data_IF_948356374326
#
_entry.id   IF_948356374326
#
_cell.length_a   1.000
_cell.length_b   1.000
_cell.length_c   1.000
_cell.angle_alpha   90.00
_cell.angle_beta   90.00
_cell.angle_gamma   90.00
#
_symmetry.space_group_name_H-M   'P 1'
#
loop_
_entity.id
_entity.type
_entity.pdbx_description
1 polymer ?
#
# COMPACT_ATOMS: atom_id res chain seq x y z
N UNK A 1 -19.55 9.83 -7.08
CA UNK A 1 -18.38 10.09 -6.25
C UNK A 1 -17.17 9.33 -6.78
N UNK A 2 -16.02 10.00 -6.78
CA UNK A 2 -14.78 9.39 -7.26
C UNK A 2 -13.86 9.02 -6.09
N UNK A 3 -12.96 8.07 -6.33
CA UNK A 3 -12.01 7.61 -5.31
C UNK A 3 -10.95 8.66 -4.98
N UNK A 4 -10.68 8.85 -3.70
CA UNK A 4 -9.70 9.83 -3.26
C UNK A 4 -8.62 9.16 -2.41
N UNK A 5 -8.41 7.87 -2.63
CA UNK A 5 -7.40 7.12 -1.89
C UNK A 5 -6.00 7.58 -2.26
N UNK A 6 -5.70 7.55 -3.55
CA UNK A 6 -4.39 7.97 -4.04
C UNK A 6 -4.10 9.41 -3.67
N UNK A 7 -5.02 10.31 -4.00
CA UNK A 7 -4.86 11.72 -3.70
C UNK A 7 -4.63 11.94 -2.21
N UNK A 8 -5.36 11.19 -1.39
CA UNK A 8 -5.23 11.30 0.06
C UNK A 8 -3.82 10.92 0.51
N UNK A 9 -3.25 9.91 -0.13
CA UNK A 9 -1.90 9.46 0.19
C UNK A 9 -0.86 10.51 -0.16
N UNK A 10 -1.04 11.11 -1.33
CA UNK A 10 -0.10 12.14 -1.80
C UNK A 10 -0.04 13.30 -0.81
N UNK A 11 -1.20 13.88 -0.52
CA UNK A 11 -1.27 15.00 0.41
C UNK A 11 -0.68 14.64 1.76
N UNK A 12 -1.04 13.46 2.27
CA UNK A 12 -0.53 12.99 3.56
C UNK A 12 0.99 12.99 3.58
N UNK A 13 1.60 12.51 2.51
CA UNK A 13 3.05 12.46 2.39
C UNK A 13 3.65 13.85 2.52
N UNK A 14 3.20 14.77 1.65
CA UNK A 14 3.69 16.14 1.66
C UNK A 14 3.45 16.79 3.02
N UNK A 15 2.48 16.27 3.76
CA UNK A 15 2.15 16.82 5.08
C UNK A 15 3.18 16.37 6.12
N UNK A 16 3.26 15.05 6.33
CA UNK A 16 4.21 14.51 7.29
C UNK A 16 5.65 14.82 6.89
N UNK A 17 5.92 14.78 5.59
CA UNK A 17 7.26 15.06 5.08
C UNK A 17 7.18 15.87 3.79
N UNK A 18 8.33 16.37 3.34
CA UNK A 18 8.39 17.15 2.12
C UNK A 18 9.84 17.30 1.64
N UNK A 19 10.00 17.60 0.36
CA UNK A 19 11.34 17.76 -0.20
C UNK A 19 11.65 16.72 -1.26
N UNK A 20 12.82 16.09 -1.13
CA UNK A 20 13.24 15.07 -2.08
C UNK A 20 12.58 13.73 -1.77
N UNK A 21 12.47 13.41 -0.48
CA UNK A 21 11.85 12.16 -0.05
C UNK A 21 10.46 12.01 -0.65
N UNK A 22 9.64 13.04 -0.50
CA UNK A 22 8.28 13.02 -1.03
C UNK A 22 8.29 12.88 -2.54
N UNK A 23 9.28 13.49 -3.19
CA UNK A 23 9.39 13.43 -4.64
C UNK A 23 9.49 11.99 -5.12
N UNK A 24 10.43 11.24 -4.55
CA UNK A 24 10.62 9.84 -4.93
C UNK A 24 9.31 9.07 -4.81
N UNK A 25 8.67 9.17 -3.65
CA UNK A 25 7.42 8.47 -3.41
C UNK A 25 6.41 8.76 -4.52
N UNK A 26 6.16 10.04 -4.76
CA UNK A 26 5.22 10.46 -5.79
C UNK A 26 5.54 9.78 -7.13
N UNK A 27 6.82 9.77 -7.48
CA UNK A 27 7.26 9.17 -8.73
C UNK A 27 6.81 7.71 -8.81
N UNK A 28 7.13 6.94 -7.78
CA UNK A 28 6.77 5.53 -7.74
C UNK A 28 5.26 5.35 -7.95
N UNK A 29 4.48 6.14 -7.23
CA UNK A 29 3.02 6.07 -7.35
C UNK A 29 2.54 6.86 -8.56
N UNK A 30 3.47 7.46 -9.28
CA UNK A 30 3.13 8.24 -10.47
C UNK A 30 3.25 7.38 -11.73
N UNK A 31 4.11 6.38 -11.68
CA UNK A 31 4.32 5.49 -12.82
C UNK A 31 3.50 4.21 -12.67
N UNK A 32 2.23 4.37 -12.31
CA UNK A 32 1.34 3.22 -12.13
C UNK A 32 0.20 3.26 -13.14
N UNK A 33 -0.53 2.15 -13.25
CA UNK A 33 -1.65 2.05 -14.17
C UNK A 33 -2.96 2.26 -13.45
N UNK A 34 -4.06 2.24 -14.22
CA UNK A 34 -5.39 2.43 -13.64
C UNK A 34 -5.90 1.14 -12.99
N UNK A 35 -4.97 0.33 -12.50
CA UNK A 35 -5.32 -0.92 -11.85
C UNK A 35 -5.13 -0.84 -10.35
N UNK A 36 -4.34 0.14 -9.91
CA UNK A 36 -4.09 0.32 -8.48
C UNK A 36 -2.71 -0.12 -8.07
N UNK A 37 -1.93 -0.61 -9.04
CA UNK A 37 -0.57 -1.07 -8.78
C UNK A 37 0.37 -0.61 -9.88
N UNK A 38 1.59 -0.26 -9.49
CA UNK A 38 2.61 0.20 -10.45
C UNK A 38 2.71 -0.78 -11.62
N UNK A 39 2.84 -0.22 -12.83
CA UNK A 39 2.95 -1.04 -14.04
C UNK A 39 4.39 -1.49 -14.25
N UNK A 40 5.32 -0.81 -13.60
CA UNK A 40 6.74 -1.13 -13.71
C UNK A 40 7.37 -1.34 -12.33
N UNK A 41 8.36 -2.21 -12.27
CA UNK A 41 9.05 -2.50 -11.01
C UNK A 41 9.70 -1.24 -10.45
N UNK A 42 10.08 -1.30 -9.17
CA UNK A 42 10.70 -0.16 -8.52
C UNK A 42 12.11 0.07 -9.05
N UNK A 43 12.83 -1.02 -9.29
CA UNK A 43 14.20 -0.94 -9.80
C UNK A 43 14.25 -0.14 -11.11
N UNK A 44 13.42 -0.54 -12.07
CA UNK A 44 13.37 0.13 -13.36
C UNK A 44 12.87 1.56 -13.21
N UNK A 45 11.84 1.74 -12.38
CA UNK A 45 11.27 3.05 -12.15
C UNK A 45 12.30 4.00 -11.53
N UNK A 46 13.14 3.44 -10.67
CA UNK A 46 14.17 4.23 -10.00
C UNK A 46 15.31 4.58 -10.95
N UNK A 47 15.56 3.68 -11.90
CA UNK A 47 16.63 3.88 -12.87
C UNK A 47 16.21 4.93 -13.91
N UNK A 48 14.92 4.95 -14.24
CA UNK A 48 14.40 5.91 -15.21
C UNK A 48 14.26 7.30 -14.60
N UNK A 49 13.85 7.34 -13.34
CA UNK A 49 13.67 8.61 -12.64
C UNK A 49 15.00 9.15 -12.13
N UNK A 50 16.06 8.36 -12.31
CA UNK A 50 17.39 8.75 -11.88
C UNK A 50 17.48 8.80 -10.35
N UNK A 51 17.22 7.66 -9.72
CA UNK A 51 17.26 7.57 -8.26
C UNK A 51 17.77 6.21 -7.81
N UNK A 52 18.55 6.20 -6.74
CA UNK A 52 19.11 4.96 -6.21
C UNK A 52 18.01 4.04 -5.70
N UNK A 53 18.11 2.75 -6.04
CA UNK A 53 17.13 1.77 -5.62
C UNK A 53 16.95 1.77 -4.11
N UNK A 54 18.06 1.61 -3.38
CA UNK A 54 18.03 1.60 -1.93
C UNK A 54 17.30 2.81 -1.38
N UNK A 55 17.68 3.99 -1.87
CA UNK A 55 17.06 5.24 -1.43
C UNK A 55 15.56 5.22 -1.71
N UNK A 56 15.19 4.92 -2.95
CA UNK A 56 13.79 4.87 -3.34
C UNK A 56 13.01 3.90 -2.45
N UNK A 57 13.67 2.84 -2.02
CA UNK A 57 13.04 1.85 -1.15
C UNK A 57 12.71 2.43 0.22
N UNK A 58 13.72 3.04 0.84
CA UNK A 58 13.54 3.65 2.16
C UNK A 58 12.40 4.65 2.15
N UNK A 59 12.43 5.57 1.19
CA UNK A 59 11.39 6.59 1.06
C UNK A 59 10.04 5.96 0.74
N UNK A 60 10.05 4.97 -0.16
CA UNK A 60 8.83 4.29 -0.56
C UNK A 60 8.17 3.60 0.64
N UNK A 61 9.00 3.10 1.55
CA UNK A 61 8.51 2.42 2.74
C UNK A 61 7.87 3.41 3.71
N UNK A 62 8.60 4.48 4.01
CA UNK A 62 8.11 5.50 4.92
C UNK A 62 6.79 6.08 4.44
N UNK A 63 6.64 6.21 3.12
CA UNK A 63 5.43 6.74 2.53
C UNK A 63 4.36 5.66 2.40
N UNK A 64 4.80 4.42 2.22
CA UNK A 64 3.89 3.29 2.08
C UNK A 64 3.13 3.04 3.38
N UNK A 65 3.77 3.36 4.51
CA UNK A 65 3.14 3.18 5.81
C UNK A 65 1.98 4.13 6.00
N UNK A 66 1.94 5.18 5.19
CA UNK A 66 0.88 6.18 5.26
C UNK A 66 -0.46 5.59 4.82
N UNK A 67 -1.54 6.32 5.06
CA UNK A 67 -2.87 5.87 4.70
C UNK A 67 -3.43 6.70 3.53
N UNK A 68 -3.88 6.01 2.47
CA UNK A 68 -3.84 4.54 2.41
C UNK A 68 -2.42 4.00 2.29
N UNK A 69 -2.26 2.71 2.57
CA UNK A 69 -0.95 2.08 2.49
C UNK A 69 -0.43 2.07 1.06
N UNK A 70 0.84 1.70 0.89
CA UNK A 70 1.43 1.66 -0.43
C UNK A 70 1.01 0.44 -1.22
N UNK A 71 -0.26 0.39 -1.58
CA UNK A 71 -0.79 -0.75 -2.35
C UNK A 71 0.02 -0.97 -3.62
N UNK A 72 0.45 0.11 -4.25
CA UNK A 72 1.23 0.03 -5.47
C UNK A 72 2.65 -0.43 -5.19
N UNK A 73 3.15 -0.10 -3.99
CA UNK A 73 4.50 -0.48 -3.59
C UNK A 73 4.64 -2.00 -3.54
N UNK A 74 3.90 -2.62 -2.62
CA UNK A 74 3.95 -4.07 -2.46
C UNK A 74 2.97 -4.75 -3.41
N UNK A 75 1.69 -4.39 -3.30
CA UNK A 75 0.66 -4.96 -4.15
C UNK A 75 -0.73 -4.68 -3.59
N UNK A 76 -1.75 -5.25 -4.22
CA UNK A 76 -3.13 -5.06 -3.79
C UNK A 76 -3.40 -5.81 -2.48
N UNK A 77 -3.05 -7.09 -2.46
CA UNK A 77 -3.25 -7.91 -1.27
C UNK A 77 -2.15 -7.67 -0.25
N UNK A 78 -0.97 -7.33 -0.74
CA UNK A 78 0.17 -7.08 0.15
C UNK A 78 -0.07 -5.85 1.01
N UNK A 79 -0.97 -4.98 0.55
CA UNK A 79 -1.30 -3.76 1.28
C UNK A 79 -1.70 -4.08 2.72
N UNK A 80 -2.39 -5.20 2.91
CA UNK A 80 -2.83 -5.62 4.24
C UNK A 80 -1.65 -6.11 5.06
N UNK A 81 -0.84 -6.99 4.48
CA UNK A 81 0.32 -7.52 5.17
C UNK A 81 1.20 -6.40 5.75
N UNK A 82 1.59 -5.47 4.89
CA UNK A 82 2.41 -4.34 5.30
C UNK A 82 1.66 -3.44 6.28
N UNK A 83 0.36 -3.28 6.03
CA UNK A 83 -0.47 -2.44 6.90
C UNK A 83 -0.38 -2.88 8.35
N UNK A 84 -0.35 -4.20 8.56
CA UNK A 84 -0.25 -4.75 9.91
C UNK A 84 1.15 -4.57 10.48
N UNK A 85 2.15 -5.03 9.74
CA UNK A 85 3.54 -4.93 10.18
C UNK A 85 3.88 -3.49 10.55
N UNK A 86 3.20 -2.54 9.91
CA UNK A 86 3.43 -1.12 10.18
C UNK A 86 2.51 -0.61 11.29
N UNK A 87 1.21 -0.83 11.10
CA UNK A 87 0.22 -0.40 12.08
C UNK A 87 0.27 -1.26 13.34
N UNK A 88 -0.19 -2.50 13.22
CA UNK A 88 -0.19 -3.43 14.35
C UNK A 88 0.84 -4.53 14.15
N UNK A 89 2.11 -4.22 14.45
CA UNK A 89 3.21 -5.18 14.31
C UNK A 89 3.13 -6.31 15.33
N UNK A 90 2.34 -6.10 16.37
CA UNK A 90 2.17 -7.10 17.42
C UNK A 90 1.25 -8.23 16.97
N UNK A 91 0.24 -7.88 16.18
CA UNK A 91 -0.71 -8.87 15.67
C UNK A 91 -0.42 -9.20 14.22
N UNK A 92 0.84 -9.10 13.83
CA UNK A 92 1.25 -9.39 12.46
C UNK A 92 0.79 -10.78 12.04
N UNK A 93 1.04 -11.77 12.90
CA UNK A 93 0.65 -13.14 12.62
C UNK A 93 -0.87 -13.29 12.62
N UNK A 94 -1.52 -12.63 13.57
CA UNK A 94 -2.98 -12.68 13.67
C UNK A 94 -3.63 -12.25 12.37
N UNK A 95 -3.37 -11.02 11.95
CA UNK A 95 -3.93 -10.48 10.73
C UNK A 95 -3.40 -11.23 9.51
N UNK A 96 -2.16 -11.68 9.60
CA UNK A 96 -1.53 -12.41 8.50
C UNK A 96 -2.36 -13.63 8.12
N UNK A 97 -2.76 -14.41 9.12
CA UNK A 97 -3.57 -15.61 8.88
C UNK A 97 -4.97 -15.23 8.40
N UNK A 98 -5.49 -14.13 8.93
CA UNK A 98 -6.82 -13.67 8.57
C UNK A 98 -6.86 -13.22 7.11
N UNK A 99 -5.97 -12.31 6.74
CA UNK A 99 -5.90 -11.80 5.38
C UNK A 99 -5.69 -12.94 4.39
N UNK A 100 -4.95 -13.95 4.80
CA UNK A 100 -4.68 -15.10 3.95
C UNK A 100 -5.91 -15.99 3.82
N UNK A 101 -6.69 -16.06 4.89
CA UNK A 101 -7.90 -16.88 4.91
C UNK A 101 -9.01 -16.22 4.10
N UNK A 102 -9.11 -14.90 4.19
CA UNK A 102 -10.12 -14.16 3.46
C UNK A 102 -9.76 -14.04 1.99
N UNK A 103 -8.46 -13.99 1.71
CA UNK A 103 -7.99 -13.88 0.34
C UNK A 103 -8.15 -15.20 -0.40
N UNK A 104 -7.90 -16.31 0.30
CA UNK A 104 -8.02 -17.63 -0.30
C UNK A 104 -9.43 -18.18 -0.12
N UNK A 105 -10.18 -17.57 0.80
CA UNK A 105 -11.54 -18.02 1.06
C UNK A 105 -11.64 -18.84 2.32
N UNK A 106 -12.33 -18.31 3.32
CA UNK A 106 -12.51 -19.00 4.59
C UNK A 106 -13.32 -18.15 5.57
N UNK A 107 -13.35 -18.57 6.82
CA UNK A 107 -14.09 -17.86 7.86
C UNK A 107 -13.19 -16.84 8.55
N UNK A 108 -13.81 -15.80 9.12
CA UNK A 108 -13.07 -14.75 9.81
C UNK A 108 -13.45 -14.71 11.29
N UNK A 109 -12.55 -14.14 12.10
CA UNK A 109 -12.79 -14.04 13.53
C UNK A 109 -13.57 -12.77 13.86
N UNK A 110 -14.09 -12.70 15.10
CA UNK A 110 -14.86 -11.55 15.57
C UNK A 110 -14.00 -10.31 15.75
N UNK A 111 -12.82 -10.49 16.32
CA UNK A 111 -11.89 -9.39 16.55
C UNK A 111 -11.25 -8.93 15.25
N UNK A 112 -10.83 -9.89 14.44
CA UNK A 112 -10.20 -9.59 13.16
C UNK A 112 -11.17 -8.88 12.21
N UNK A 113 -12.44 -9.28 12.27
CA UNK A 113 -13.46 -8.68 11.42
C UNK A 113 -13.44 -7.16 11.54
N UNK A 114 -13.37 -6.67 12.77
CA UNK A 114 -13.35 -5.23 13.01
C UNK A 114 -12.02 -4.61 12.60
N UNK A 115 -10.93 -5.28 12.93
CA UNK A 115 -9.60 -4.78 12.60
C UNK A 115 -9.44 -4.62 11.10
N UNK A 116 -9.84 -5.65 10.35
CA UNK A 116 -9.74 -5.61 8.89
C UNK A 116 -10.85 -4.75 8.29
N UNK A 117 -11.96 -4.65 9.00
CA UNK A 117 -13.10 -3.85 8.54
C UNK A 117 -12.66 -2.44 8.20
N UNK A 118 -11.80 -1.86 9.03
CA UNK A 118 -11.31 -0.52 8.82
C UNK A 118 -10.51 -0.43 7.52
N UNK A 119 -10.11 -1.58 6.99
CA UNK A 119 -9.34 -1.64 5.76
C UNK A 119 -10.07 -2.43 4.69
N UNK A 120 -9.51 -2.46 3.49
CA UNK A 120 -10.11 -3.19 2.38
C UNK A 120 -9.09 -3.44 1.27
N UNK A 121 -9.10 -4.66 0.74
CA UNK A 121 -8.17 -5.03 -0.33
C UNK A 121 -8.57 -4.36 -1.65
N UNK A 122 -9.68 -3.64 -1.63
CA UNK A 122 -10.16 -2.96 -2.82
C UNK A 122 -10.22 -1.45 -2.60
N UNK A 123 -9.05 -0.84 -2.43
CA UNK A 123 -8.93 0.61 -2.20
C UNK A 123 -9.29 1.42 -3.45
N UNK A 124 -8.84 0.95 -4.60
CA UNK A 124 -9.11 1.62 -5.86
C UNK A 124 -10.05 0.80 -6.73
N UNK A 125 -10.73 -0.16 -6.12
CA UNK A 125 -11.66 -1.02 -6.84
C UNK A 125 -12.91 -1.29 -6.00
N UNK A 126 -13.89 -1.96 -6.60
CA UNK A 126 -15.13 -2.28 -5.91
C UNK A 126 -15.64 -3.66 -6.31
N UNK A 127 -16.04 -4.45 -5.32
CA UNK A 127 -16.55 -5.79 -5.57
C UNK A 127 -17.09 -6.42 -4.29
N UNK A 128 -18.16 -7.20 -4.43
CA UNK A 128 -18.78 -7.85 -3.29
C UNK A 128 -19.50 -9.14 -3.71
N UNK A 129 -19.84 -9.97 -2.73
CA UNK A 129 -20.53 -11.22 -3.00
C UNK A 129 -21.85 -11.29 -2.24
N UNK A 130 -22.77 -12.10 -2.75
CA UNK A 130 -24.08 -12.26 -2.13
C UNK A 130 -24.19 -13.63 -1.44
#
# INVERSE_FOLDING_TARGET
YTPSELEELQQNIKLELEGKEQELALELLNYLNEKGFLSKSVEEISDVLRCSVEELEKVRQKVLRLEPLGVCSKDVWEFLELQIEEIYPEEEEILKKALRDLKRGKKLKPEIKGKLSRLRLFPLSSSAEK
#
